data_IF_408643366356
#
_entry.id   IF_408643366356
#
_cell.length_a   1.000
_cell.length_b   1.000
_cell.length_c   1.000
_cell.angle_alpha   90.00
_cell.angle_beta   90.00
_cell.angle_gamma   90.00
#
_symmetry.space_group_name_H-M   'P 1'
#
loop_
_entity.id
_entity.type
_entity.pdbx_description
1 polymer ?
#
# COMPACT_ATOMS: atom_id res chain seq x y z
N UNK A 1 14.04 4.78 6.03
CA UNK A 1 13.35 3.61 6.87
C UNK A 1 11.75 4.39 7.12
N UNK A 2 10.58 4.46 6.35
CA UNK A 2 9.31 5.16 6.36
C UNK A 2 9.47 6.04 7.66
N UNK A 3 9.79 7.21 7.75
CA UNK A 3 9.69 7.78 9.05
C UNK A 3 8.26 8.50 9.06
N UNK A 4 7.40 8.72 8.17
CA UNK A 4 6.28 9.01 8.96
C UNK A 4 4.47 7.66 8.42
N UNK A 5 5.48 6.34 8.58
CA UNK A 5 4.38 5.36 8.43
C UNK A 5 3.19 5.68 9.85
N UNK A 6 2.64 5.32 9.36
CA UNK A 6 0.96 5.45 10.40
C UNK A 6 0.33 4.03 9.71
N UNK A 7 -0.74 3.70 10.82
CA UNK A 7 -1.41 2.73 10.66
C UNK A 7 -3.07 3.14 11.34
N UNK A 8 -4.15 2.59 10.81
CA UNK A 8 -5.42 3.25 10.86
C UNK A 8 -5.31 3.09 12.85
N UNK A 9 -4.78 2.15 13.25
CA UNK A 9 -4.64 1.78 14.73
C UNK A 9 -4.05 3.57 15.40
N UNK A 10 -3.23 3.83 14.36
CA UNK A 10 -2.72 5.55 14.89
C UNK A 10 -3.47 6.50 14.86
N UNK A 11 -4.34 6.32 13.62
CA UNK A 11 -4.71 7.33 13.05
C UNK A 11 -6.73 7.45 13.52
N UNK A 12 -7.09 6.38 14.16
CA UNK A 12 -8.12 7.01 14.98
C UNK A 12 -8.32 5.80 16.46
N UNK A 13 -9.17 6.61 17.36
CA UNK A 13 -9.20 6.06 18.59
C UNK A 13 -10.20 4.16 18.17
N UNK A 14 -9.92 3.89 19.82
CA UNK A 14 -10.22 2.59 20.00
C UNK A 14 -11.94 2.84 19.98
N UNK A 15 -12.57 3.95 20.43
CA UNK A 15 -14.02 3.79 20.37
C UNK A 15 -14.49 4.22 18.79
N UNK A 16 -13.63 4.56 17.65
CA UNK A 16 -13.99 5.07 16.64
C UNK A 16 -13.90 3.75 15.76
N UNK A 17 -13.06 2.74 15.66
CA UNK A 17 -12.62 1.50 15.59
C UNK A 17 -13.58 0.22 16.02
N UNK A 18 -14.05 0.70 17.25
CA UNK A 18 -14.79 -0.65 17.95
C UNK A 18 -16.03 -0.92 16.76
N UNK A 19 -16.99 -0.35 15.92
CA UNK A 19 -18.19 -0.45 15.10
C UNK A 19 -17.68 -1.54 14.19
N UNK A 20 -15.95 -1.66 13.84
CA UNK A 20 -15.91 -2.43 12.98
C UNK A 20 -14.85 -3.44 13.18
N UNK A 21 -14.63 -3.30 14.49
CA UNK A 21 -13.02 -4.50 14.81
C UNK A 21 -13.64 -5.83 14.52
N UNK A 22 -14.65 -6.63 14.81
CA UNK A 22 -15.77 -7.64 14.67
C UNK A 22 -15.96 -8.48 13.36
N UNK A 23 -15.87 -7.38 12.28
CA UNK A 23 -16.40 -7.40 10.98
C UNK A 23 -15.10 -7.30 10.04
N UNK A 24 -14.13 -8.19 9.49
CA UNK A 24 -12.94 -7.99 8.62
C UNK A 24 -13.51 -7.33 7.34
N UNK A 25 -14.55 -7.27 7.02
CA UNK A 25 -15.13 -6.65 5.92
C UNK A 25 -15.09 -5.61 6.03
N UNK A 26 -15.78 -5.06 7.18
CA UNK A 26 -15.67 -3.62 7.60
C UNK A 26 -14.10 -2.96 7.66
N UNK A 27 -13.20 -3.69 8.51
CA UNK A 27 -12.18 -2.86 8.78
C UNK A 27 -11.07 -3.28 7.30
N UNK A 28 -11.93 -3.77 6.44
CA UNK A 28 -11.13 -3.79 5.00
C UNK A 28 -11.90 -2.53 4.02
N UNK A 29 -12.83 -2.51 4.47
CA UNK A 29 -13.75 -0.77 3.69
C UNK A 29 -12.56 0.20 4.40
N UNK A 30 -12.00 0.17 5.66
CA UNK A 30 -11.21 1.67 6.00
C UNK A 30 -10.15 1.19 5.13
N UNK A 31 -9.54 0.81 5.61
CA UNK A 31 -8.13 0.40 4.37
C UNK A 31 -8.57 0.28 2.77
N UNK A 32 -9.44 0.22 1.95
CA UNK A 32 -10.16 0.30 1.20
C UNK A 32 -10.27 2.08 0.54
N UNK A 33 -10.83 2.92 1.70
CA UNK A 33 -11.22 4.11 1.63
C UNK A 33 -9.83 5.01 1.76
N UNK A 34 -9.10 4.90 2.39
CA UNK A 34 -7.46 5.08 2.45
C UNK A 34 -6.50 4.86 1.24
N UNK A 35 -6.63 3.40 0.78
CA UNK A 35 -5.94 3.51 -0.34
C UNK A 35 -6.48 3.80 -1.69
N UNK A 36 -7.84 4.09 -1.60
CA UNK A 36 -8.78 4.71 -3.13
C UNK A 36 -7.98 6.62 -2.99
N UNK A 37 -8.33 7.22 -1.84
CA UNK A 37 -8.04 8.52 -2.23
C UNK A 37 -6.32 9.08 -1.60
N UNK A 38 -5.69 7.90 -1.44
CA UNK A 38 -3.86 8.15 -1.77
C UNK A 38 -3.41 8.39 -3.03
N UNK A 39 -2.33 9.43 -3.24
CA UNK A 39 -1.44 9.54 -4.31
C UNK A 39 -1.17 8.84 -4.92
N UNK A 40 -0.38 7.67 -3.75
CA UNK A 40 0.03 6.49 -4.46
C UNK A 40 -0.30 5.11 -3.83
N UNK A 41 -0.98 3.82 -4.05
CA UNK A 41 -1.05 2.93 -3.78
C UNK A 41 -0.08 1.75 -3.40
N UNK A 42 0.07 1.38 -2.68
CA UNK A 42 1.34 0.37 -2.98
C UNK A 42 0.46 -1.40 -2.44
N UNK A 43 0.79 -2.32 -3.29
CA UNK A 43 0.05 -3.81 -3.10
C UNK A 43 0.83 -4.63 -2.90
N UNK A 44 0.76 -5.08 -1.94
CA UNK A 44 1.60 -6.74 -1.86
C UNK A 44 1.15 -7.94 -1.91
N UNK A 45 0.04 -7.92 -2.41
CA UNK A 45 -0.43 -9.33 -2.86
C UNK A 45 -1.88 -9.52 -3.94
N UNK A 46 -1.57 -10.41 -4.85
CA UNK A 46 -2.64 -10.40 -5.68
C UNK A 46 -3.98 -10.99 -5.03
N UNK A 47 -5.30 -10.98 -5.86
CA UNK A 47 -6.42 -10.51 -4.98
C UNK A 47 -7.87 -9.62 -5.47
N UNK A 48 -8.78 -9.97 -4.83
CA UNK A 48 -9.55 -9.01 -5.13
C UNK A 48 -9.69 -7.74 -4.75
N UNK A 49 -9.14 -7.37 -3.22
CA UNK A 49 -8.94 -5.71 -2.73
C UNK A 49 -8.17 -4.84 -4.00
N UNK A 50 -6.95 -5.36 -4.31
CA UNK A 50 -6.08 -4.59 -5.10
C UNK A 50 -6.70 -3.91 -6.46
N UNK A 51 -7.44 -5.68 -7.12
CA UNK A 51 -8.33 -5.72 -8.13
C UNK A 51 -9.70 -4.18 -8.44
N UNK A 52 -9.92 -4.61 -7.23
CA UNK A 52 -10.68 -3.83 -7.20
C UNK A 52 -10.44 -2.09 -7.19
N UNK A 53 -9.88 -2.01 -6.40
CA UNK A 53 -9.58 -0.67 -5.65
C UNK A 53 -8.23 -0.12 -6.96
N UNK A 54 -7.88 -1.18 -8.19
CA UNK A 54 -7.58 -0.02 -9.03
C UNK A 54 -8.21 0.38 -9.80
N UNK A 55 -8.98 -0.79 -10.27
CA UNK A 55 -10.06 -0.15 -11.44
C UNK A 55 -10.80 1.19 -11.24
N UNK A 56 -11.23 1.14 -9.40
CA UNK A 56 -12.38 2.28 -8.82
C UNK A 56 -11.20 3.53 -8.81
N UNK A 57 -9.80 3.65 -8.47
CA UNK A 57 -8.79 4.40 -8.86
C UNK A 57 -8.33 5.12 -10.31
N UNK A 58 -8.84 4.12 -11.05
CA UNK A 58 -8.50 4.59 -12.75
C UNK A 58 -9.97 5.33 -12.78
N UNK A 59 -10.68 4.74 -12.50
CA UNK A 59 -12.11 5.57 -13.01
C UNK A 59 -12.64 6.71 -12.07
N UNK A 60 -12.17 7.14 -10.76
CA UNK A 60 -12.36 7.86 -10.02
C UNK A 60 -11.26 9.47 -10.50
N UNK A 61 -10.06 8.95 -10.99
CA UNK A 61 -9.21 9.91 -11.57
C UNK A 61 -8.46 9.90 -13.00
N UNK A 62 -9.46 9.68 -13.53
CA UNK A 62 -9.18 9.93 -14.76
C UNK A 62 -7.97 8.72 -15.37
N UNK A 63 -7.41 7.99 -14.56
CA UNK A 63 -6.32 6.94 -15.22
C UNK A 63 -5.17 7.27 -14.69
N UNK A 64 -5.08 8.77 -13.92
CA UNK A 64 -4.11 9.56 -12.92
C UNK A 64 -3.62 8.66 -11.48
N UNK A 65 -4.32 7.49 -11.35
CA UNK A 65 -3.82 7.06 -10.11
C UNK A 65 -2.36 5.95 -10.11
N UNK A 66 -1.56 6.49 -9.71
CA UNK A 66 -0.35 5.54 -9.25
C UNK A 66 -0.57 4.68 -8.64
N UNK A 67 0.18 3.33 -9.00
CA UNK A 67 0.12 1.46 -8.26
C UNK A 67 1.41 1.54 -8.33
N UNK A 68 1.90 0.73 -7.27
CA UNK A 68 3.14 -0.04 -6.83
C UNK A 68 2.80 -1.55 -6.74
N UNK A 69 3.51 -2.55 -7.49
CA UNK A 69 3.53 -3.72 -7.05
C UNK A 69 5.12 -3.78 -7.21
N UNK A 70 5.35 -4.01 -6.03
CA UNK A 70 7.02 -4.10 -6.04
C UNK A 70 7.59 -6.04 -6.12
N UNK A 71 8.69 -5.98 -6.62
CA UNK A 71 8.98 -7.12 -6.59
C UNK A 71 9.52 -7.97 -5.64
N UNK A 72 8.91 -8.93 -5.27
CA UNK A 72 8.30 -9.51 -3.58
C UNK A 72 10.14 -10.42 -3.71
N UNK A 73 10.74 -11.09 -4.80
CA UNK A 73 11.42 -11.78 -4.76
C UNK A 73 13.14 -10.42 -4.58
N UNK A 74 13.31 -10.01 -5.40
CA UNK A 74 13.97 -8.82 -5.58
C UNK A 74 14.29 -8.11 -3.67
N UNK A 75 12.64 -7.88 -3.49
CA UNK A 75 13.05 -7.17 -2.42
C UNK A 75 13.42 -8.26 -0.98
N UNK A 76 13.52 -9.17 -1.38
CA UNK A 76 13.59 -10.46 -0.29
C UNK A 76 15.35 -10.33 -0.48
N UNK A 77 15.60 -10.59 -1.04
CA UNK A 77 17.72 -10.67 -1.91
C UNK A 77 17.34 -9.34 -1.19
N UNK A 78 17.06 -8.39 -1.57
CA UNK A 78 17.32 -7.00 -0.77
C UNK A 78 17.99 -6.56 0.82
N UNK A 79 16.84 -7.22 1.28
CA UNK A 79 16.28 -6.94 2.62
C UNK A 79 17.60 -7.87 3.55
N UNK A 80 17.86 -9.44 2.35
CA UNK A 80 18.72 -10.07 2.87
C UNK A 80 20.36 -9.82 3.29
N UNK A 81 20.63 -8.16 2.82
CA UNK A 81 22.10 -7.96 2.58
C UNK A 81 22.07 -6.87 3.64
N UNK A 82 22.85 -7.12 4.61
CA UNK A 82 23.56 -6.12 5.51
C UNK A 82 24.16 -5.30 5.60
N UNK A 83 24.77 -5.20 4.28
CA UNK A 83 25.72 -4.13 3.94
C UNK A 83 24.39 -3.05 2.64
N UNK A 84 23.33 -3.55 2.78
CA UNK A 84 22.41 -2.64 1.76
C UNK A 84 22.19 -1.04 2.27
N UNK A 85 22.80 -0.25 1.54
CA UNK A 85 22.82 1.01 2.19
C UNK A 85 21.22 1.45 1.18
N UNK A 86 20.82 2.79 1.90
CA UNK A 86 19.58 3.30 1.74
C UNK A 86 19.64 3.89 -0.07
N UNK A 87 20.93 4.52 -0.65
CA UNK A 87 21.06 4.97 -1.87
C UNK A 87 20.79 3.80 -2.30
N UNK A 88 21.59 2.57 -2.35
CA UNK A 88 21.67 1.29 -3.01
C UNK A 88 20.30 0.87 -3.57
N UNK A 89 19.38 0.80 -2.32
CA UNK A 89 17.98 0.32 -2.20
C UNK A 89 17.37 1.20 -3.37
N UNK A 90 16.96 2.38 -3.16
CA UNK A 90 16.39 3.22 -4.08
C UNK A 90 16.93 3.25 -5.56
N UNK A 91 18.17 2.99 -6.10
CA UNK A 91 18.74 2.36 -7.21
C UNK A 91 18.03 1.18 -7.42
N UNK A 92 17.97 0.72 -7.05
CA UNK A 92 17.66 -0.99 -7.39
C UNK A 92 16.22 -0.98 -7.47
N UNK A 93 15.18 0.00 -6.63
CA UNK A 93 13.64 -0.22 -7.32
C UNK A 93 12.87 0.92 -8.01
N UNK A 94 14.13 1.84 -8.62
CA UNK A 94 13.33 3.31 -9.72
C UNK A 94 12.55 2.44 -10.82
N UNK A 95 12.03 1.23 -11.31
CA UNK A 95 11.68 0.94 -12.33
C UNK A 95 10.45 0.04 -12.77
N UNK A 96 9.84 0.30 -11.48
CA UNK A 96 8.26 -0.58 -11.55
C UNK A 96 6.84 0.50 -10.79
N UNK A 97 6.93 1.30 -11.87
CA UNK A 97 5.87 2.34 -11.60
C UNK A 97 4.41 1.40 -12.83
N UNK A 98 3.58 0.57 -12.39
CA UNK A 98 2.52 0.52 -13.21
C UNK A 98 1.64 1.31 -13.47
N UNK A 99 1.94 1.84 -14.86
CA UNK A 99 0.46 3.08 -15.38
C UNK A 99 -0.66 2.82 -15.07
#
# INVERSE_FOLDING_TARGET
MFPNLQTKEMLASEEELAPFKSFSSRMAALDYTVCLHSEVFVTTQGGNFPHFLMGHRRYLFGGHSKTIRPDKRKLAVLFDNPKLSSRSFKHQNAKHEVS
#
